data_IF_554984753211
#
_entry.id   IF_554984753211
#
_cell.length_a   1.000
_cell.length_b   1.000
_cell.length_c   1.000
_cell.angle_alpha   90.00
_cell.angle_beta   90.00
_cell.angle_gamma   90.00
#
_symmetry.space_group_name_H-M   'P 1'
#
loop_
_entity.id
_entity.type
_entity.pdbx_description
1 polymer ?
#
# COMPACT_ATOMS: atom_id res chain seq x y z
N UNK A 1 23.37 0.90 1.40
CA UNK A 1 22.02 -0.31 0.95
C UNK A 1 21.15 0.56 1.56
N UNK A 2 20.64 1.25 2.68
CA UNK A 2 19.63 2.07 2.56
C UNK A 2 19.18 3.13 1.82
N UNK A 3 20.43 4.07 1.55
CA UNK A 3 20.07 5.33 0.59
C UNK A 3 19.83 4.62 -0.64
N UNK A 4 20.48 3.99 -1.06
CA UNK A 4 20.46 2.96 -2.58
C UNK A 4 19.25 2.51 -2.65
N UNK A 5 18.33 1.56 -1.97
CA UNK A 5 17.05 1.50 -1.96
C UNK A 5 16.11 2.70 -2.32
N UNK A 6 16.27 3.99 -1.29
CA UNK A 6 15.42 4.86 -1.19
C UNK A 6 15.56 5.45 -2.65
N UNK A 7 16.88 6.01 -3.10
CA UNK A 7 17.08 6.61 -3.83
C UNK A 7 16.12 5.65 -5.38
N UNK A 8 16.39 4.47 -5.81
CA UNK A 8 15.98 3.29 -6.51
C UNK A 8 14.16 3.16 -6.69
N UNK A 9 13.42 3.10 -5.40
CA UNK A 9 12.10 3.52 -5.01
C UNK A 9 11.82 5.00 -5.62
N UNK A 10 12.51 6.47 -5.30
CA UNK A 10 12.12 7.73 -5.54
C UNK A 10 12.02 7.66 -7.60
N UNK A 11 12.92 6.92 -8.04
CA UNK A 11 13.23 6.65 -9.67
C UNK A 11 12.28 5.84 -10.22
N UNK A 12 11.56 4.54 -9.05
CA UNK A 12 11.38 3.70 -10.11
C UNK A 12 9.10 4.69 -9.76
N UNK A 13 9.46 5.05 -8.83
CA UNK A 13 7.62 5.30 -8.52
C UNK A 13 7.90 7.02 -9.26
N UNK A 14 8.69 7.52 -10.01
CA UNK A 14 8.32 9.14 -10.36
C UNK A 14 8.28 8.26 -12.02
N UNK A 15 7.29 8.52 -12.83
CA UNK A 15 6.99 8.08 -14.22
C UNK A 15 6.16 9.22 -14.88
N UNK A 16 5.99 9.88 -15.84
CA UNK A 16 5.59 10.79 -16.67
C UNK A 16 5.16 9.71 -18.18
N UNK A 17 4.10 9.27 -18.82
CA UNK A 17 3.83 9.17 -19.81
C UNK A 17 4.10 9.85 -20.87
N UNK A 18 4.87 8.82 -21.76
CA UNK A 18 5.85 9.63 -22.99
C UNK A 18 7.25 10.15 -22.43
N UNK A 19 7.46 9.61 -21.76
CA UNK A 19 8.95 9.70 -21.21
C UNK A 19 10.12 8.31 -21.03
N UNK A 20 9.07 7.19 -21.45
CA UNK A 20 9.32 6.00 -20.84
C UNK A 20 11.02 5.45 -21.71
N UNK A 21 11.74 6.71 -22.49
CA UNK A 21 13.30 6.68 -22.64
C UNK A 21 14.23 6.99 -21.34
N UNK A 22 13.44 8.01 -20.40
CA UNK A 22 14.05 8.73 -19.76
C UNK A 22 14.11 8.24 -18.26
N UNK A 23 13.33 7.41 -17.80
CA UNK A 23 12.85 6.30 -17.38
C UNK A 23 13.64 5.35 -17.22
N UNK A 24 13.58 4.94 -17.91
CA UNK A 24 14.64 3.89 -18.19
C UNK A 24 16.11 4.13 -17.65
N UNK A 25 16.38 4.93 -18.47
CA UNK A 25 17.72 5.28 -18.18
C UNK A 25 17.77 5.91 -17.07
N UNK A 26 17.43 6.35 -15.94
CA UNK A 26 17.81 6.65 -14.78
C UNK A 26 17.27 5.56 -14.01
N UNK A 27 16.46 4.65 -14.84
CA UNK A 27 16.97 3.33 -13.72
C UNK A 27 17.93 2.24 -13.90
N UNK A 28 18.60 2.42 -14.98
CA UNK A 28 19.97 1.72 -15.59
C UNK A 28 21.11 1.94 -14.48
N UNK A 29 20.73 2.60 -13.31
CA UNK A 29 22.06 3.05 -12.51
C UNK A 29 21.76 2.08 -11.06
N UNK A 30 20.61 1.45 -11.14
CA UNK A 30 20.15 0.74 -10.11
C UNK A 30 19.96 -1.02 -10.67
N UNK A 31 19.49 -1.39 -11.77
CA UNK A 31 19.25 -2.51 -12.02
C UNK A 31 20.10 -3.30 -12.97
N UNK A 32 20.27 -4.76 -13.66
CA UNK A 32 20.97 -4.90 -14.09
C UNK A 32 20.19 -5.19 -15.44
N UNK A 33 21.13 -5.43 -16.84
CA UNK A 33 20.35 -5.35 -18.21
C UNK A 33 19.39 -6.51 -18.32
N UNK A 34 19.34 -7.11 -17.46
CA UNK A 34 19.13 -9.17 -17.19
C UNK A 34 17.46 -9.10 -16.55
N UNK A 35 17.43 -7.61 -15.91
CA UNK A 35 16.15 -7.45 -14.62
C UNK A 35 15.23 -6.46 -15.75
N UNK A 36 13.55 -7.25 -15.26
CA UNK A 36 12.88 -6.96 -16.47
C UNK A 36 12.16 -5.59 -15.47
N UNK A 37 12.66 -5.35 -14.50
CA UNK A 37 12.17 -3.96 -13.60
C UNK A 37 11.55 -2.95 -14.14
N UNK A 38 12.15 -2.32 -15.54
CA UNK A 38 11.59 -1.50 -16.51
C UNK A 38 10.93 -1.80 -17.31
N UNK A 39 10.75 -3.21 -17.56
CA UNK A 39 9.14 -3.53 -18.63
C UNK A 39 7.88 -2.95 -17.98
N UNK A 40 7.64 -2.41 -17.31
CA UNK A 40 6.33 -2.30 -16.88
C UNK A 40 5.30 -1.19 -17.71
N UNK A 41 4.67 -2.23 -18.28
CA UNK A 41 3.40 -1.67 -19.41
C UNK A 41 2.42 -0.67 -18.23
N UNK A 42 2.60 0.87 -18.60
CA UNK A 42 2.37 1.80 -17.89
C UNK A 42 1.17 2.45 -17.68
N UNK A 43 0.79 3.29 -16.55
CA UNK A 43 -0.14 4.21 -16.05
C UNK A 43 -0.19 5.09 -17.30
N UNK A 44 -1.09 5.40 -17.93
CA UNK A 44 -1.20 6.66 -19.02
C UNK A 44 -1.27 7.96 -18.17
N UNK A 45 -0.37 8.32 -17.18
CA UNK A 45 -0.36 9.81 -16.33
C UNK A 45 0.89 9.78 -16.05
N UNK A 46 0.81 10.75 -15.11
CA UNK A 46 1.96 11.23 -14.50
C UNK A 46 2.19 10.66 -13.01
N UNK A 47 3.22 10.04 -12.34
CA UNK A 47 3.70 9.92 -11.02
C UNK A 47 4.65 10.03 -10.36
N UNK A 48 5.06 10.75 -9.17
CA UNK A 48 5.69 11.38 -8.60
C UNK A 48 6.06 11.07 -7.03
N UNK A 49 7.36 10.14 -7.11
CA UNK A 49 7.38 10.52 -5.19
C UNK A 49 8.25 11.69 -4.92
N UNK A 50 7.24 12.13 -3.98
CA UNK A 50 7.23 13.17 -3.14
C UNK A 50 8.06 12.75 -2.00
N UNK A 51 7.85 11.80 -1.17
CA UNK A 51 8.36 11.56 -0.05
C UNK A 51 8.86 10.09 -0.02
N UNK A 52 10.21 9.84 0.56
CA UNK A 52 10.79 8.04 0.19
C UNK A 52 11.73 8.18 1.42
N UNK A 53 11.41 6.59 2.42
CA UNK A 53 11.83 6.57 3.71
C UNK A 53 12.46 5.16 3.74
N UNK A 54 13.26 4.64 3.71
CA UNK A 54 13.55 2.96 3.99
C UNK A 54 13.63 2.90 5.60
N UNK A 55 12.65 2.01 5.97
CA UNK A 55 12.66 2.30 7.24
C UNK A 55 13.10 0.88 8.21
N UNK A 56 13.05 -0.20 7.00
CA UNK A 56 13.57 -1.70 8.10
C UNK A 56 14.42 -1.94 6.69
N UNK A 57 15.19 -2.81 7.06
CA UNK A 57 16.16 -3.64 6.52
C UNK A 57 16.64 -5.10 7.06
N UNK A 58 16.24 -6.45 6.26
CA UNK A 58 16.41 -7.36 6.26
C UNK A 58 17.92 -7.76 5.67
N UNK A 59 18.87 -8.24 6.55
CA UNK A 59 19.64 -8.92 6.11
C UNK A 59 19.58 -10.65 5.86
N UNK A 60 19.52 -11.43 4.64
CA UNK A 60 19.35 -12.25 4.00
C UNK A 60 20.47 -13.10 4.39
N UNK A 61 21.81 -12.43 3.82
CA UNK A 61 23.17 -13.66 3.93
C UNK A 61 24.13 -11.86 4.00
N UNK A 62 25.45 -12.01 3.13
CA UNK A 62 26.45 -11.42 3.44
C UNK A 62 26.67 -10.47 2.46
N UNK A 63 25.89 -10.73 1.88
CA UNK A 63 25.53 -9.71 0.12
C UNK A 63 24.03 -9.39 -0.52
N UNK A 64 23.47 -10.18 0.44
CA UNK A 64 21.70 -9.78 -0.07
C UNK A 64 20.71 -9.14 1.31
N UNK A 65 20.31 -8.24 0.87
CA UNK A 65 19.17 -7.38 1.86
C UNK A 65 17.78 -7.57 1.21
N UNK A 66 17.42 -7.59 1.84
CA UNK A 66 15.65 -7.06 1.25
C UNK A 66 15.59 -5.69 2.56
N UNK A 67 14.98 -4.58 1.68
CA UNK A 67 14.98 -3.68 2.58
C UNK A 67 13.81 -3.50 1.96
N UNK A 68 12.91 -2.06 3.01
CA UNK A 68 11.76 -1.87 3.29
C UNK A 68 11.49 -0.31 3.23
N UNK A 69 10.80 0.28 2.32
CA UNK A 69 10.73 1.33 1.98
C UNK A 69 9.63 1.95 1.65
N UNK A 70 9.37 3.17 2.69
CA UNK A 70 7.62 3.76 2.19
C UNK A 70 7.69 4.64 1.68
N UNK A 71 6.84 5.21 0.75
CA UNK A 71 7.08 6.40 -0.36
C UNK A 71 5.47 7.00 0.10
N UNK A 72 5.45 8.03 -0.33
CA UNK A 72 3.87 8.56 -0.59
C UNK A 72 4.34 9.25 -2.11
N UNK A 73 2.97 9.23 -3.03
CA UNK A 73 3.18 8.92 -4.18
C UNK A 73 2.17 9.75 -4.69
N UNK A 74 2.58 10.63 -5.28
CA UNK A 74 1.27 12.00 -6.21
C UNK A 74 1.07 11.19 -7.81
N UNK A 75 -0.05 11.04 -7.81
CA UNK A 75 -0.81 10.43 -9.19
C UNK A 75 -1.46 11.82 -10.37
N UNK A 76 -0.85 11.66 -11.14
CA UNK A 76 -1.85 12.49 -12.08
C UNK A 76 -2.40 12.09 -13.05
N UNK A 77 -3.70 12.09 -13.71
CA UNK A 77 -4.59 11.11 -14.36
C UNK A 77 -5.48 12.21 -14.69
N UNK A 78 -5.79 11.90 -16.04
CA UNK A 78 -7.03 12.33 -16.89
C UNK A 78 -8.39 11.65 -16.65
N UNK A 79 -9.30 12.25 -15.79
CA UNK A 79 -10.72 11.27 -15.66
C UNK A 79 -12.03 12.47 -16.36
N UNK A 80 -12.58 11.99 -17.40
CA UNK A 80 -13.81 13.01 -18.27
C UNK A 80 -12.92 14.14 -18.77
N UNK A 81 -11.69 14.26 -18.86
CA UNK A 81 -11.25 15.37 -19.42
C UNK A 81 -10.90 16.32 -18.66
N UNK A 82 -10.78 15.83 -17.36
CA UNK A 82 -10.78 16.86 -16.06
C UNK A 82 -9.01 16.00 -15.53
N UNK A 83 -8.42 17.39 -15.28
CA UNK A 83 -6.68 16.41 -14.67
C UNK A 83 -7.68 16.23 -12.93
N UNK A 84 -7.04 15.33 -12.60
CA UNK A 84 -7.17 14.85 -11.00
C UNK A 84 -5.83 14.94 -10.57
N UNK A 85 -5.60 14.94 -9.37
CA UNK A 85 -4.66 14.76 -8.70
C UNK A 85 -4.79 13.73 -7.52
N UNK A 86 -4.02 13.03 -7.42
CA UNK A 86 -4.36 12.03 -5.68
C UNK A 86 -2.88 11.35 -5.36
N UNK A 87 -3.02 11.90 -4.04
CA UNK A 87 -1.71 11.21 -2.85
C UNK A 87 -2.48 9.97 -2.35
N UNK A 88 -1.17 8.84 -2.25
CA UNK A 88 -1.30 7.72 -1.87
C UNK A 88 0.35 7.37 -1.59
N UNK A 89 0.25 6.50 0.41
CA UNK A 89 1.07 5.86 0.62
C UNK A 89 1.44 4.62 0.22
N UNK A 90 2.43 4.13 0.27
CA UNK A 90 2.96 2.78 -0.58
C UNK A 90 3.95 2.25 0.17
N UNK A 91 4.00 1.16 0.15
CA UNK A 91 5.57 0.67 1.00
C UNK A 91 5.95 -0.69 0.10
N UNK A 92 7.18 -0.46 -0.10
CA UNK A 92 8.01 -1.32 -1.29
C UNK A 92 8.89 -2.15 -0.28
N UNK A 93 9.14 -3.61 -0.74
CA UNK A 93 10.32 -4.62 -0.76
C UNK A 93 11.26 -4.54 -1.71
N UNK A 94 12.57 -4.34 -1.95
CA UNK A 94 13.55 -4.36 -2.61
C UNK A 94 14.51 -4.78 -1.93
N UNK A 95 14.60 -6.18 -3.09
CA UNK A 95 16.14 -6.59 -2.66
C UNK A 95 16.90 -6.05 -3.25
N UNK A 96 18.30 -6.08 -2.59
CA UNK A 96 19.71 -5.57 -2.94
C UNK A 96 20.30 -6.43 -2.65
N UNK A 97 21.68 -6.71 -3.74
CA UNK A 97 22.77 -7.13 -3.61
C UNK A 97 23.83 -6.18 -3.40
N UNK A 98 24.18 -6.36 -2.67
CA UNK A 98 25.99 -5.46 -2.04
C UNK A 98 27.04 -6.31 -1.86
N UNK A 99 27.96 -6.22 -2.62
CA UNK A 99 29.23 -6.66 -2.91
C UNK A 99 30.29 -5.99 -3.21
N UNK A 100 31.34 -5.53 -2.61
CA UNK A 100 32.44 -4.74 -2.71
C UNK A 100 32.66 -3.41 -2.63
N UNK A 101 31.49 -2.82 -2.15
CA UNK A 101 30.95 -1.52 -2.07
C UNK A 101 29.95 -1.07 -3.55
N UNK A 102 29.90 -2.10 -4.57
CA UNK A 102 28.92 -2.00 -5.32
C UNK A 102 27.65 -2.49 -4.99
N UNK A 103 26.24 -1.87 -5.46
CA UNK A 103 25.17 -2.35 -5.08
C UNK A 103 24.37 -2.58 -6.60
N UNK A 104 23.14 -3.27 -6.88
CA UNK A 104 22.30 -3.90 -7.02
C UNK A 104 21.02 -3.98 -6.67
N UNK A 105 19.82 -3.41 -7.44
CA UNK A 105 18.49 -4.26 -7.18
C UNK A 105 18.71 -5.71 -7.60
N UNK A 106 18.37 -6.68 -6.93
CA UNK A 106 18.69 -8.26 -7.38
C UNK A 106 16.92 -9.16 -7.28
N UNK A 107 16.48 -8.29 -7.82
CA UNK A 107 15.01 -8.88 -8.30
C UNK A 107 14.20 -7.92 -8.72
N UNK A 108 12.55 -8.53 -8.43
CA UNK A 108 11.25 -7.76 -8.71
C UNK A 108 10.99 -7.09 -7.35
N UNK A 109 11.12 -5.83 -7.10
CA UNK A 109 10.92 -4.57 -5.93
C UNK A 109 9.29 -5.44 -6.35
N UNK A 110 8.41 -5.30 -4.50
CA UNK A 110 7.11 -5.87 -4.47
C UNK A 110 6.07 -4.98 -3.33
N UNK A 111 5.26 -4.40 -4.07
CA UNK A 111 4.33 -3.79 -2.74
C UNK A 111 4.11 -4.78 -1.64
N UNK A 112 4.48 -4.34 -0.53
CA UNK A 112 3.59 -4.42 0.76
C UNK A 112 2.68 -3.82 1.03
N UNK A 113 1.35 -4.73 2.25
CA UNK A 113 1.10 -4.40 3.02
C UNK A 113 1.58 -4.88 4.21
N UNK A 114 3.24 -3.83 4.75
CA UNK A 114 3.74 -4.52 5.76
C UNK A 114 2.75 -3.40 7.14
N UNK A 115 1.66 -4.06 7.58
CA UNK A 115 1.31 -3.79 8.88
C UNK A 115 2.10 -4.79 9.85
N UNK A 116 2.85 -3.84 10.38
CA UNK A 116 3.73 -4.58 11.30
C UNK A 116 2.48 -5.15 12.59
N UNK A 117 2.04 -6.44 12.45
CA UNK A 117 1.60 -7.21 13.54
C UNK A 117 2.41 -7.56 14.22
N UNK A 118 2.55 -7.26 15.80
CA UNK A 118 3.32 -7.45 16.74
C UNK A 118 3.41 -8.71 16.56
N UNK A 119 4.84 -9.88 16.38
CA UNK A 119 4.82 -11.11 16.11
C UNK A 119 4.26 -11.80 16.95
N UNK A 120 4.45 -11.58 18.11
CA UNK A 120 3.89 -11.80 19.58
C UNK A 120 2.71 -11.83 19.96
N UNK A 121 1.87 -11.41 18.97
CA UNK A 121 0.23 -11.42 19.07
C UNK A 121 -0.14 -12.58 18.89
N UNK A 122 -0.31 -13.22 20.16
CA UNK A 122 -1.18 -14.24 19.92
C UNK A 122 -2.73 -13.41 19.95
N UNK A 123 -3.70 -13.70 19.21
CA UNK A 123 -4.93 -13.73 19.05
C UNK A 123 -5.90 -14.24 20.26
N UNK A 124 -6.41 -13.65 21.59
CA UNK A 124 -6.87 -14.26 22.33
C UNK A 124 -7.57 -15.72 22.00
N UNK A 125 -8.14 -16.53 21.96
CA UNK A 125 -8.91 -17.55 21.75
C UNK A 125 -10.71 -16.57 22.34
N UNK A 126 -11.16 -16.00 21.55
CA UNK A 126 -12.52 -15.93 22.37
C UNK A 126 -13.26 -16.76 23.28
N UNK A 127 -12.92 -17.12 24.13
CA UNK A 127 -13.43 -17.78 25.67
C UNK A 127 -15.02 -18.06 26.38
N UNK A 128 -15.88 -16.79 25.79
CA UNK A 128 -17.19 -16.79 25.58
C UNK A 128 -17.71 -18.22 25.36
N UNK A 129 -19.34 -17.62 26.02
CA UNK A 129 -20.17 -18.91 25.91
C UNK A 129 -20.70 -18.44 24.22
N UNK A 130 -20.89 -19.83 23.61
CA UNK A 130 -21.58 -19.28 22.20
C UNK A 130 -23.11 -18.20 22.79
N UNK A 131 -23.40 -17.35 21.50
CA UNK A 131 -24.62 -16.87 22.03
C UNK A 131 -25.80 -17.72 21.07
N UNK A 132 -26.78 -18.02 22.13
CA UNK A 132 -27.77 -18.53 21.69
C UNK A 132 -28.24 -18.43 20.17
N UNK A 133 -29.14 -19.02 19.65
CA UNK A 133 -29.73 -19.39 18.41
C UNK A 133 -29.87 -17.56 17.56
N UNK A 134 -31.33 -17.62 18.80
CA UNK A 134 -31.79 -15.79 18.44
C UNK A 134 -30.61 -14.59 18.69
N UNK A 135 -29.90 -14.79 19.64
CA UNK A 135 -29.08 -13.77 19.93
C UNK A 135 -28.26 -13.72 18.57
N UNK A 136 -27.94 -14.97 18.22
CA UNK A 136 -26.72 -14.99 16.98
C UNK A 136 -27.16 -14.57 15.81
N UNK A 137 -28.46 -14.97 15.63
CA UNK A 137 -29.44 -14.31 14.20
C UNK A 137 -29.38 -12.26 14.58
N UNK A 138 -29.83 -12.36 15.43
CA UNK A 138 -30.27 -10.87 15.61
C UNK A 138 -28.75 -10.13 15.12
N UNK A 139 -27.84 -10.13 15.61
CA UNK A 139 -26.41 -9.78 15.39
C UNK A 139 -25.99 -9.70 14.17
N UNK A 140 -26.07 -11.26 13.65
CA UNK A 140 -25.83 -11.35 12.28
C UNK A 140 -26.82 -9.93 11.61
N UNK A 141 -28.53 -9.96 11.85
CA UNK A 141 -28.68 -8.94 11.01
C UNK A 141 -28.19 -7.80 11.31
N UNK A 142 -28.21 -7.59 12.47
CA UNK A 142 -27.60 -5.97 12.61
C UNK A 142 -26.09 -5.70 11.84
N UNK A 143 -25.13 -6.46 12.08
CA UNK A 143 -23.88 -6.58 11.18
C UNK A 143 -24.56 -6.47 9.51
N UNK A 144 -25.21 -7.39 8.69
CA UNK A 144 -25.06 -6.84 7.55
C UNK A 144 -25.62 -5.63 7.66
N UNK A 145 -27.42 -5.35 8.04
CA UNK A 145 -27.72 -3.65 7.88
C UNK A 145 -26.51 -2.85 7.95
N UNK A 146 -25.20 -3.08 9.14
CA UNK A 146 -24.51 -1.36 9.15
C UNK A 146 -23.53 -1.82 8.05
N UNK A 147 -23.31 -2.78 7.73
CA UNK A 147 -22.43 -2.78 6.32
C UNK A 147 -23.00 -2.58 5.33
N UNK A 148 -24.42 -2.82 4.72
CA UNK A 148 -24.84 -2.33 3.88
C UNK A 148 -24.94 -0.79 3.99
N UNK A 149 -25.44 -0.06 5.37
CA UNK A 149 -25.67 1.52 4.87
C UNK A 149 -24.16 1.77 5.14
N UNK A 150 -22.93 1.20 5.71
CA UNK A 150 -22.21 1.73 5.23
C UNK A 150 -20.98 1.64 3.52
N UNK A 151 -21.79 0.86 3.58
CA UNK A 151 -21.15 0.71 1.58
C UNK A 151 -22.33 1.44 0.96
N UNK A 152 -23.75 1.67 1.51
CA UNK A 152 -24.36 2.80 0.90
C UNK A 152 -24.09 4.21 1.07
N UNK A 153 -23.50 4.48 1.93
CA UNK A 153 -23.34 5.84 2.64
C UNK A 153 -24.92 6.58 3.42
N UNK A 154 -25.18 5.47 3.72
CA UNK A 154 -26.46 5.62 4.83
C UNK A 154 -26.07 6.40 6.19
N UNK A 155 -25.69 7.69 6.29
CA UNK A 155 -25.08 8.28 8.04
C UNK A 155 -26.34 7.78 8.22
N UNK A 156 -27.36 8.12 8.54
CA UNK A 156 -28.53 7.82 9.43
C UNK A 156 -28.57 6.35 10.07
N UNK A 157 -28.39 5.45 9.04
CA UNK A 157 -28.36 4.05 9.50
C UNK A 157 -27.33 3.55 10.59
N UNK A 158 -26.21 4.32 9.68
CA UNK A 158 -25.00 4.03 10.22
C UNK A 158 -25.01 4.20 11.99
N UNK A 159 -25.17 5.81 12.21
CA UNK A 159 -25.55 6.20 13.21
C UNK A 159 -25.82 5.59 14.25
N UNK A 160 -27.19 4.48 14.07
CA UNK A 160 -28.33 3.62 14.97
C UNK A 160 -27.58 2.90 15.59
N UNK A 161 -26.72 2.22 14.48
CA UNK A 161 -26.15 1.44 15.27
C UNK A 161 -24.47 1.32 15.89
N UNK A 162 -24.35 2.63 16.09
CA UNK A 162 -23.01 3.20 16.67
C UNK A 162 -23.57 3.53 18.45
N UNK A 163 -22.42 3.28 19.05
CA UNK A 163 -22.77 3.62 20.61
C UNK A 163 -22.27 4.89 20.93
N UNK A 164 -23.14 5.40 21.83
CA UNK A 164 -22.69 7.10 22.02
C UNK A 164 -21.79 7.79 22.03
N UNK A 165 -20.53 7.19 22.67
CA UNK A 165 -19.53 7.25 22.92
C UNK A 165 -18.33 6.77 21.45
N UNK A 166 -18.75 6.68 20.39
CA UNK A 166 -18.04 6.17 19.06
C UNK A 166 -17.96 7.40 18.48
N UNK A 167 -16.69 7.58 17.95
CA UNK A 167 -15.96 8.29 16.96
C UNK A 167 -16.31 8.04 15.91
N UNK A 168 -17.63 9.33 15.81
CA UNK A 168 -18.30 9.18 14.38
C UNK A 168 -16.96 9.24 13.20
N UNK A 169 -16.42 10.17 13.23
CA UNK A 169 -15.41 10.51 11.80
C UNK A 169 -14.56 9.21 11.56
N UNK A 170 -14.87 8.11 11.88
CA UNK A 170 -14.21 6.98 11.55
C UNK A 170 -15.19 5.62 11.11
N UNK A 171 -16.51 6.69 10.80
CA UNK A 171 -17.54 5.67 9.97
C UNK A 171 -18.22 5.72 8.78
N UNK A 172 -17.31 7.19 8.10
CA UNK A 172 -17.85 7.80 6.82
C UNK A 172 -17.62 6.57 5.96
N UNK A 173 -19.15 6.21 5.53
CA UNK A 173 -19.24 5.20 4.67
C UNK A 173 -18.33 5.20 3.42
N UNK A 174 -18.48 4.30 2.33
CA UNK A 174 -17.59 4.08 1.53
C UNK A 174 -18.14 4.66 -0.21
N UNK A 175 -19.16 5.29 0.01
CA UNK A 175 -20.17 5.84 -0.93
C UNK A 175 -19.98 5.22 -2.71
N UNK A 176 -20.08 4.06 -2.54
CA UNK A 176 -20.00 3.46 -3.86
C UNK A 176 -18.80 2.86 -3.95
N UNK A 177 -17.44 3.18 -3.70
CA UNK A 177 -16.24 3.13 -3.94
C UNK A 177 -15.46 1.54 -4.64
N UNK A 178 -16.61 0.73 -3.53
CA UNK A 178 -16.35 -0.61 -3.94
C UNK A 178 -17.81 -1.21 -4.44
N UNK A 179 -17.58 -1.62 -5.48
CA UNK A 179 -18.87 -2.88 -6.02
C UNK A 179 -18.38 -4.39 -6.18
#
# INVERSE_FOLDING_TARGET
VLSFAQNFVYEYLTYTAGEEKDYKERLKQYITTTSNVSDTEIYKGAQKAVYVQAYRMDQLDKEHFDVYVLAEVQYEYYREQEATQESAETRMKVPVLSRDGEMVVDGLPMFVNDNTLMEDYQIQEYSGQAADEQTAAGAGMAVTSFLKAYYEQDETVIDYYLSQDADRSKFIGLDGRYT
#
